data_IF_569241102626
#
_entry.id   IF_569241102626
#
_cell.length_a   1.000
_cell.length_b   1.000
_cell.length_c   1.000
_cell.angle_alpha   90.00
_cell.angle_beta   90.00
_cell.angle_gamma   90.00
#
_symmetry.space_group_name_H-M   'P 1'
#
loop_
_entity.id
_entity.type
_entity.pdbx_description
1 polymer ?
#
# COMPACT_ATOMS: atom_id res chain seq x y z
N UNK A 1 19.54 -7.53 10.24
CA UNK A 1 18.22 -6.29 10.32
C UNK A 1 17.14 -7.05 9.12
N UNK A 2 15.68 -6.36 10.01
CA UNK A 2 14.89 -7.18 9.15
C UNK A 2 14.34 -5.93 7.79
N UNK A 3 14.50 -6.21 7.09
CA UNK A 3 13.69 -5.32 5.84
C UNK A 3 12.27 -4.86 5.91
N UNK A 4 11.93 -4.32 5.93
CA UNK A 4 10.40 -3.77 6.45
C UNK A 4 9.96 -3.38 5.00
N UNK A 5 10.42 -3.45 4.04
CA UNK A 5 10.05 -2.79 2.75
C UNK A 5 9.62 -4.32 1.78
N UNK A 6 10.16 -5.76 2.32
CA UNK A 6 10.32 -6.76 1.76
C UNK A 6 8.58 -7.24 2.87
N UNK A 7 8.39 -6.67 3.47
CA UNK A 7 7.12 -7.67 4.10
C UNK A 7 6.38 -7.39 3.20
N UNK A 8 5.50 -8.36 2.54
CA UNK A 8 4.33 -8.34 2.23
C UNK A 8 3.08 -9.18 2.61
N UNK A 9 3.10 -10.01 3.83
CA UNK A 9 2.31 -11.12 4.22
C UNK A 9 2.51 -11.33 5.70
N UNK A 10 1.41 -11.01 6.39
CA UNK A 10 0.92 -11.15 7.88
C UNK A 10 0.35 -12.87 8.48
N UNK A 11 0.51 -13.03 9.39
CA UNK A 11 -0.42 -14.08 10.36
C UNK A 11 -1.07 -13.77 11.50
N UNK A 12 -2.34 -13.57 11.53
CA UNK A 12 -2.92 -13.71 12.50
C UNK A 12 -3.49 -14.77 13.38
N UNK A 13 -2.75 -15.24 14.56
CA UNK A 13 -2.88 -16.27 15.42
C UNK A 13 -3.63 -16.29 16.12
N UNK A 14 -5.20 -16.63 16.50
CA UNK A 14 -6.24 -16.84 17.40
C UNK A 14 -6.77 -17.90 18.07
N UNK A 15 -6.17 -17.87 19.44
CA UNK A 15 -6.81 -19.12 20.47
C UNK A 15 -8.30 -19.38 20.87
N UNK A 16 -8.95 -19.98 20.69
CA UNK A 16 -10.26 -20.21 21.06
C UNK A 16 -10.23 -21.22 22.52
N UNK A 17 -10.87 -20.35 23.68
CA UNK A 17 -10.44 -21.44 24.68
C UNK A 17 -11.59 -22.56 24.95
N UNK A 18 -12.89 -22.14 24.40
CA UNK A 18 -13.11 -22.82 24.63
C UNK A 18 -13.68 -24.57 23.88
N UNK A 19 -13.34 -24.05 22.49
CA UNK A 19 -13.38 -25.39 21.17
C UNK A 19 -11.27 -25.90 21.69
N UNK A 20 -10.86 -24.84 22.14
CA UNK A 20 -9.27 -25.31 22.10
C UNK A 20 -8.29 -25.58 20.67
N UNK A 21 -9.23 -24.26 19.49
CA UNK A 21 -8.85 -24.52 18.33
C UNK A 21 -7.80 -23.71 18.02
N UNK A 22 -6.89 -23.80 17.47
CA UNK A 22 -5.70 -22.42 17.13
C UNK A 22 -6.54 -22.19 15.29
N UNK A 23 -7.28 -21.38 15.16
CA UNK A 23 -7.52 -20.43 14.10
C UNK A 23 -5.73 -19.24 13.26
N UNK A 24 -5.70 -19.59 12.06
CA UNK A 24 -4.88 -19.21 11.41
C UNK A 24 -5.13 -18.24 10.01
N UNK A 25 -5.19 -17.30 9.89
CA UNK A 25 -5.78 -16.13 9.12
C UNK A 25 -4.25 -15.35 8.24
N UNK A 26 -4.53 -15.38 7.09
CA UNK A 26 -3.20 -15.52 6.37
C UNK A 26 -3.54 -13.97 5.60
N UNK A 27 -3.05 -12.55 5.72
CA UNK A 27 -3.57 -11.68 5.24
C UNK A 27 -1.96 -11.19 4.16
N UNK A 28 -2.45 -10.09 2.78
CA UNK A 28 -1.77 -9.75 2.35
C UNK A 28 -1.54 -8.09 2.78
N UNK A 29 -0.12 -7.91 3.01
CA UNK A 29 0.11 -6.36 3.77
C UNK A 29 -0.22 -5.51 2.21
N UNK A 30 -0.88 -4.39 2.43
CA UNK A 30 -0.57 -3.80 1.11
C UNK A 30 -0.36 -2.04 1.86
N UNK A 31 0.88 -1.42 1.69
CA UNK A 31 1.03 -0.01 2.37
C UNK A 31 0.20 0.65 0.99
N UNK A 32 0.01 2.05 1.69
CA UNK A 32 -1.05 2.68 1.20
C UNK A 32 -0.47 4.26 1.42
N UNK A 33 0.18 5.06 0.81
CA UNK A 33 0.54 6.41 1.20
C UNK A 33 -0.79 7.06 2.20
N UNK A 34 -0.68 7.63 3.82
CA UNK A 34 -1.11 8.36 3.93
C UNK A 34 -1.15 9.97 4.23
N UNK A 35 -1.75 11.10 4.32
CA UNK A 35 -1.02 12.59 4.18
C UNK A 35 -1.68 13.10 3.30
N UNK A 36 -1.67 12.50 2.01
CA UNK A 36 -1.94 12.83 0.71
C UNK A 36 -3.14 13.59 -0.14
N UNK A 37 -3.15 14.60 -0.19
CA UNK A 37 -4.65 15.30 -1.09
C UNK A 37 -5.66 14.18 -2.25
N UNK A 38 -6.62 14.20 -2.51
CA UNK A 38 -7.16 12.86 -3.38
C UNK A 38 -7.11 13.26 -4.74
N UNK A 39 -6.47 14.41 -5.30
CA UNK A 39 -5.85 15.07 -6.38
C UNK A 39 -4.46 14.85 -6.43
N UNK A 40 -3.88 15.23 -5.53
CA UNK A 40 -2.25 14.56 -5.33
C UNK A 40 -1.97 12.89 -5.60
N UNK A 41 -3.02 11.80 -4.57
CA UNK A 41 -3.15 10.31 -4.78
C UNK A 41 -3.42 10.15 -6.84
N UNK A 42 -4.16 11.10 -7.03
CA UNK A 42 -4.47 10.34 -8.69
C UNK A 42 -3.12 10.86 -9.48
N UNK A 43 -2.39 11.81 -9.75
CA UNK A 43 -1.47 12.16 -10.07
C UNK A 43 -0.50 10.92 -9.77
N UNK A 44 -0.03 10.98 -8.27
CA UNK A 44 0.96 9.94 -8.18
C UNK A 44 0.63 8.44 -8.63
N UNK A 45 -0.73 8.19 -8.97
CA UNK A 45 -1.06 6.63 -9.50
C UNK A 45 -0.59 6.40 -10.94
N UNK A 46 -0.88 7.40 -11.46
CA UNK A 46 -0.55 7.33 -13.09
C UNK A 46 1.41 7.31 -13.57
N UNK A 47 1.63 6.96 -14.15
CA UNK A 47 3.03 7.47 -14.72
C UNK A 47 3.10 7.87 -15.05
N UNK A 48 3.50 9.16 -14.01
CA UNK A 48 4.13 10.68 -14.60
C UNK A 48 5.07 10.73 -15.57
N UNK A 49 4.57 11.62 -16.48
CA UNK A 49 5.40 11.87 -17.63
C UNK A 49 6.43 12.82 -16.57
N UNK A 50 8.39 12.63 -17.30
CA UNK A 50 8.96 13.83 -16.88
C UNK A 50 8.68 15.19 -17.65
N UNK A 51 8.24 15.84 -16.03
CA UNK A 51 7.76 17.03 -16.31
C UNK A 51 9.13 18.06 -16.73
N UNK A 52 10.04 18.09 -16.52
CA UNK A 52 10.97 18.56 -16.68
C UNK A 52 11.51 18.77 -18.58
N UNK A 53 10.74 17.79 -19.24
CA UNK A 53 10.27 18.02 -20.77
C UNK A 53 8.58 18.53 -21.35
N UNK A 54 8.39 19.50 -20.12
CA UNK A 54 6.95 19.43 -20.39
C UNK A 54 6.72 20.84 -19.77
N UNK A 55 6.11 21.76 -21.01
CA UNK A 55 6.42 22.99 -20.63
C UNK A 55 5.00 23.68 -19.75
N UNK A 56 4.08 23.10 -20.36
CA UNK A 56 2.80 23.37 -19.21
C UNK A 56 2.38 22.06 -18.76
N UNK A 57 1.48 22.27 -17.35
CA UNK A 57 0.20 21.31 -17.32
C UNK A 57 -0.18 21.12 -17.57
N UNK A 58 -1.34 21.93 -18.52
CA UNK A 58 -2.12 21.23 -19.86
C UNK A 58 -1.92 20.20 -20.56
N UNK A 59 -0.29 19.76 -20.58
CA UNK A 59 -0.01 18.94 -21.57
C UNK A 59 -0.17 17.16 -21.18
N UNK A 60 -1.25 17.63 -19.26
CA UNK A 60 -1.14 15.96 -18.75
C UNK A 60 -2.25 15.98 -19.08
N UNK A 61 -3.59 16.42 -19.24
CA UNK A 61 -4.69 16.80 -19.34
C UNK A 61 -5.90 16.25 -20.95
#
# INVERSE_FOLDING_TARGET
QVNLNSIRRCLLLSYDTDSQLLEFRHYSVQVVPVGLSRGLRKILREKFPNLSRMDDISQLL
#
